data_IF_833336109889
#
_entry.id   IF_833336109889
#
_cell.length_a   1.000
_cell.length_b   1.000
_cell.length_c   1.000
_cell.angle_alpha   90.00
_cell.angle_beta   90.00
_cell.angle_gamma   90.00
#
_symmetry.space_group_name_H-M   'P 1'
#
loop_
_entity.id
_entity.type
_entity.pdbx_description
1 polymer ?
#
# COMPACT_ATOMS: atom_id res chain seq x y z
N UNK A 1 24.46 -2.54 13.63
CA UNK A 1 24.67 -3.80 14.41
C UNK A 1 23.74 -4.30 13.01
N UNK A 2 24.65 -5.13 11.75
CA UNK A 2 23.55 -5.90 11.44
C UNK A 2 22.93 -6.98 11.68
N UNK A 3 21.83 -6.81 11.50
CA UNK A 3 20.87 -7.95 12.79
C UNK A 3 20.94 -9.56 11.90
N UNK A 4 21.99 -10.34 12.05
CA UNK A 4 22.23 -11.42 11.50
C UNK A 4 20.82 -12.04 11.40
N UNK A 5 19.69 -11.67 11.68
CA UNK A 5 18.64 -12.51 11.39
C UNK A 5 17.81 -12.22 10.66
N UNK A 6 17.92 -11.28 9.82
CA UNK A 6 16.98 -10.56 8.83
C UNK A 6 17.99 -11.00 7.51
N UNK A 7 19.43 -11.77 7.40
CA UNK A 7 19.80 -12.52 5.89
C UNK A 7 19.35 -13.42 5.44
N UNK A 8 18.56 -14.79 6.31
CA UNK A 8 17.56 -15.40 6.18
C UNK A 8 16.24 -15.12 5.03
N UNK A 9 15.81 -14.15 5.75
CA UNK A 9 14.40 -13.53 5.25
C UNK A 9 14.18 -13.30 4.08
N UNK A 10 15.31 -12.38 3.33
CA UNK A 10 15.34 -11.58 2.48
C UNK A 10 15.46 -12.62 1.05
N UNK A 11 15.46 -12.28 -0.02
CA UNK A 11 15.67 -13.04 -1.87
C UNK A 11 17.46 -12.57 -1.59
N UNK A 12 17.91 -13.87 -1.94
CA UNK A 12 18.69 -14.22 -1.86
C UNK A 12 20.33 -13.15 -2.94
N UNK A 13 19.34 -12.24 -3.68
CA UNK A 13 19.59 -10.71 -4.61
C UNK A 13 19.72 -9.60 -3.63
N UNK A 14 18.78 -9.73 -2.41
CA UNK A 14 18.66 -8.43 -1.28
C UNK A 14 19.96 -8.77 -0.45
N UNK A 15 21.22 -8.27 -0.89
CA UNK A 15 22.31 -8.22 -0.03
C UNK A 15 22.62 -6.77 1.03
N UNK A 16 22.92 -6.70 1.76
CA UNK A 16 23.59 -4.96 2.78
C UNK A 16 24.15 -4.38 1.53
N UNK A 17 25.11 -4.40 0.66
CA UNK A 17 25.15 -4.05 -0.75
C UNK A 17 24.04 -3.34 -1.41
N UNK A 18 22.77 -4.15 -1.63
CA UNK A 18 21.79 -3.89 -2.53
C UNK A 18 21.31 -2.32 -1.78
N UNK A 19 20.71 -2.58 -0.07
CA UNK A 19 20.13 -1.56 -0.01
C UNK A 19 20.58 -0.59 0.48
N UNK A 20 22.25 -0.58 0.40
CA UNK A 20 23.02 0.57 0.20
C UNK A 20 23.05 1.53 -0.52
N UNK A 21 22.49 1.09 -2.26
CA UNK A 21 22.31 1.64 -3.52
C UNK A 21 20.73 2.21 -3.74
N UNK A 22 19.88 2.47 -2.55
CA UNK A 22 18.47 2.42 -3.07
C UNK A 22 18.32 3.78 -4.27
N UNK A 23 19.53 5.09 -4.37
CA UNK A 23 19.23 6.46 -4.90
C UNK A 23 19.02 5.97 -6.65
N UNK A 24 19.45 4.74 -6.47
CA UNK A 24 19.90 4.07 -8.18
C UNK A 24 18.02 4.13 -8.99
N UNK A 25 17.36 3.76 -7.63
CA UNK A 25 16.08 3.34 -8.36
C UNK A 25 14.78 4.76 -8.36
N UNK A 26 15.33 5.82 -7.80
CA UNK A 26 14.50 6.98 -7.38
C UNK A 26 14.26 7.50 -9.40
N UNK A 27 15.41 7.46 -9.89
CA UNK A 27 14.58 7.82 -11.04
C UNK A 27 13.68 7.33 -11.94
N UNK A 28 13.70 6.03 -11.71
CA UNK A 28 12.92 4.76 -12.53
C UNK A 28 11.37 5.06 -11.91
N UNK A 29 11.41 5.42 -10.23
CA UNK A 29 10.19 5.27 -9.48
C UNK A 29 9.34 6.88 -10.23
N UNK A 30 10.64 7.95 -10.10
CA UNK A 30 9.89 8.85 -10.52
C UNK A 30 9.29 9.17 -12.34
N UNK A 31 9.70 7.86 -13.07
CA UNK A 31 9.72 8.14 -14.64
C UNK A 31 8.12 7.17 -14.59
N UNK A 32 8.16 6.10 -13.63
CA UNK A 32 7.09 4.82 -14.07
C UNK A 32 6.01 4.62 -12.70
N UNK A 33 6.60 5.99 -12.14
CA UNK A 33 5.45 5.77 -11.01
C UNK A 33 5.13 4.77 -10.10
N UNK A 34 5.95 3.81 -10.31
CA UNK A 34 5.80 2.13 -9.48
C UNK A 34 7.05 1.93 -9.67
N UNK A 35 7.55 0.89 -8.85
CA UNK A 35 8.90 0.00 -8.49
C UNK A 35 8.10 -1.36 -7.88
N UNK A 36 8.86 -2.19 -8.53
CA UNK A 36 8.43 -4.11 -7.70
C UNK A 36 9.92 -4.63 -7.81
N UNK A 37 10.13 -4.83 -6.70
CA UNK A 37 11.08 -5.69 -6.23
C UNK A 37 11.15 -6.80 -5.76
N UNK A 38 11.00 -7.56 -7.14
CA UNK A 38 10.59 -9.50 -7.18
C UNK A 38 11.54 -10.54 -6.44
N UNK A 39 10.43 -10.77 -5.40
CA UNK A 39 10.97 -12.26 -4.48
C UNK A 39 11.69 -10.87 -3.12
N UNK A 40 11.12 -9.69 -2.74
CA UNK A 40 12.05 -9.47 -1.73
C UNK A 40 11.81 -9.94 -0.41
N UNK A 41 11.00 -10.84 -0.11
CA UNK A 41 11.33 -11.30 1.04
C UNK A 41 10.97 -13.17 0.07
N UNK A 42 11.98 -13.89 0.58
CA UNK A 42 12.40 -15.45 -0.07
C UNK A 42 11.43 -16.29 0.85
N UNK A 43 11.61 -17.42 0.08
CA UNK A 43 10.60 -18.85 0.53
C UNK A 43 10.21 -19.24 1.96
N UNK A 44 11.39 -19.17 2.56
CA UNK A 44 11.06 -19.04 4.27
C UNK A 44 9.99 -18.12 5.44
N UNK A 45 11.00 -16.72 4.72
CA UNK A 45 10.14 -15.47 5.21
C UNK A 45 8.82 -15.78 4.73
N UNK A 46 8.59 -15.85 3.39
CA UNK A 46 6.92 -16.02 3.09
C UNK A 46 6.27 -16.96 3.81
N UNK A 47 6.85 -18.06 3.97
CA UNK A 47 6.16 -18.81 4.85
C UNK A 47 5.91 -18.41 6.47
N UNK A 48 6.85 -18.34 7.14
CA UNK A 48 6.56 -17.80 8.46
C UNK A 48 5.62 -16.11 8.23
N UNK A 49 5.53 -15.68 7.57
CA UNK A 49 4.50 -14.42 7.33
C UNK A 49 3.19 -14.94 7.34
N UNK A 50 2.99 -15.51 6.07
CA UNK A 50 1.87 -16.09 5.76
C UNK A 50 1.09 -17.03 7.61
N UNK A 51 2.02 -17.77 7.89
CA UNK A 51 1.54 -18.61 8.97
C UNK A 51 0.77 -17.33 10.24
N UNK A 52 1.95 -16.38 10.55
CA UNK A 52 1.20 -15.23 11.26
C UNK A 52 0.28 -14.35 10.76
N UNK A 53 0.11 -14.20 9.60
CA UNK A 53 -1.05 -13.41 8.90
C UNK A 53 -2.59 -14.36 9.47
N UNK A 54 -2.08 -15.68 9.46
CA UNK A 54 -3.37 -16.87 9.86
C UNK A 54 -3.95 -16.95 11.11
N UNK A 55 -2.73 -16.46 11.51
CA UNK A 55 -2.98 -16.40 13.37
C UNK A 55 -3.72 -15.18 13.80
N UNK A 56 -3.56 -13.94 12.88
CA UNK A 56 -3.78 -12.31 12.79
C UNK A 56 -4.91 -12.27 12.30
N UNK A 57 -5.49 -13.03 11.80
CA UNK A 57 -7.05 -12.60 10.45
C UNK A 57 -7.71 -12.25 11.87
N UNK A 58 -8.22 -13.23 12.73
CA UNK A 58 -9.08 -13.43 13.85
C UNK A 58 -9.43 -11.64 14.51
N UNK A 59 -8.06 -11.09 14.84
CA UNK A 59 -8.19 -9.63 15.03
C UNK A 59 -8.39 -8.68 14.11
N UNK A 60 -8.64 -9.20 12.50
CA UNK A 60 -8.70 -8.12 12.47
C UNK A 60 -10.27 -7.41 12.36
N UNK A 61 -9.81 -6.24 11.83
CA UNK A 61 -11.62 -5.23 11.40
C UNK A 61 -12.15 -5.42 9.72
N UNK A 62 -13.35 -5.71 10.05
CA UNK A 62 -13.94 -5.40 8.87
C UNK A 62 -14.22 -4.19 8.38
N UNK A 63 -13.45 -3.32 7.31
CA UNK A 63 -14.27 -1.85 6.75
C UNK A 63 -14.89 -2.28 5.72
N UNK A 64 -15.82 -1.42 5.53
CA UNK A 64 -16.56 -1.43 4.24
C UNK A 64 -17.01 0.13 4.44
N UNK A 65 -16.57 0.75 3.22
CA UNK A 65 -16.78 2.10 2.93
C UNK A 65 -16.96 2.86 1.60
N UNK A 66 -17.52 3.93 1.28
CA UNK A 66 -17.55 4.26 0.13
C UNK A 66 -16.64 5.92 0.36
N UNK A 67 -16.23 6.02 -0.56
CA UNK A 67 -15.26 7.48 -0.89
C UNK A 67 -15.47 7.68 -2.57
N UNK A 68 -15.08 8.91 -2.61
CA UNK A 68 -14.74 9.28 -4.06
C UNK A 68 -13.28 9.33 -4.16
N UNK A 69 -12.77 9.06 -5.96
CA UNK A 69 -11.38 8.79 -5.89
C UNK A 69 -10.74 9.71 -5.44
N UNK A 70 -10.65 10.96 -4.84
CA UNK A 70 -10.01 11.88 -4.53
C UNK A 70 -9.83 11.68 -2.78
N UNK A 71 -10.52 11.05 -2.09
CA UNK A 71 -10.86 10.42 -0.84
C UNK A 71 -10.71 11.83 0.15
N UNK A 72 -12.06 12.59 -0.80
CA UNK A 72 -12.34 14.28 -0.01
C UNK A 72 -13.44 14.10 -0.03
N UNK A 73 -14.10 14.91 1.02
CA UNK A 73 -15.56 15.52 1.06
C UNK A 73 -16.10 15.77 -0.31
N UNK A 74 -17.46 15.94 -0.15
CA UNK A 74 -18.60 16.05 -1.10
C UNK A 74 -18.42 17.27 -1.20
N UNK A 75 -18.18 17.84 -2.69
CA UNK A 75 -18.14 19.41 -3.73
C UNK A 75 -19.44 19.32 -4.44
N UNK A 76 -20.18 19.92 -3.67
CA UNK A 76 -21.41 20.82 -4.79
C UNK A 76 -21.49 21.57 -5.91
N UNK A 77 -19.92 22.21 -5.89
CA UNK A 77 -20.21 22.53 -7.61
C UNK A 77 -19.98 21.59 -8.86
N UNK A 78 -20.17 20.57 -8.26
CA UNK A 78 -19.56 19.21 -9.66
C UNK A 78 -21.26 18.40 -9.29
N UNK A 79 -21.35 18.01 -10.24
CA UNK A 79 -22.30 16.52 -9.94
C UNK A 79 -22.21 15.47 -9.31
N UNK A 80 -23.25 14.71 -8.68
CA UNK A 80 -22.87 13.79 -8.10
C UNK A 80 -22.40 12.60 -8.70
N UNK A 81 -22.35 12.43 -9.72
CA UNK A 81 -21.90 11.73 -10.67
C UNK A 81 -20.94 11.87 -11.65
N UNK A 82 -20.23 13.03 -11.05
CA UNK A 82 -18.83 13.44 -11.81
C UNK A 82 -17.51 12.60 -11.27
N UNK A 83 -16.34 12.93 -11.99
CA UNK A 83 -14.93 12.09 -11.63
C UNK A 83 -15.02 12.44 -9.95
N UNK A 84 -15.46 13.82 -9.28
CA UNK A 84 -15.09 14.63 -8.04
C UNK A 84 -16.12 13.69 -6.90
N UNK A 85 -16.92 13.61 -7.22
CA UNK A 85 -18.12 13.29 -6.46
C UNK A 85 -18.66 11.52 -6.26
N UNK A 86 -18.19 11.01 -7.98
CA UNK A 86 -18.76 9.59 -7.49
C UNK A 86 -18.19 8.82 -6.51
N UNK A 87 -18.78 8.17 -5.77
CA UNK A 87 -18.94 7.32 -5.04
C UNK A 87 -18.55 5.54 -5.59
N UNK A 88 -16.77 5.39 -4.67
CA UNK A 88 -15.73 3.87 -5.35
C UNK A 88 -16.13 3.48 -4.36
N UNK A 89 -16.06 2.06 -4.21
CA UNK A 89 -17.41 1.11 -2.47
C UNK A 89 -15.64 0.25 -2.63
N UNK A 90 -14.91 0.20 -1.27
CA UNK A 90 -14.01 -0.90 -0.30
C UNK A 90 -14.35 -1.11 0.36
N UNK A 91 -14.16 -2.83 0.48
CA UNK A 91 -14.19 -3.36 1.19
C UNK A 91 -12.83 -4.24 1.68
N UNK A 92 -12.48 -4.50 2.62
CA UNK A 92 -10.72 -5.40 3.61
C UNK A 92 -11.26 -5.12 4.93
N UNK A 93 -10.13 -6.50 5.53
CA UNK A 93 -10.27 -6.33 6.74
C UNK A 93 -8.74 -5.81 7.07
N UNK A 94 -8.49 -5.28 7.67
CA UNK A 94 -7.35 -4.68 8.70
C UNK A 94 -6.96 -5.42 10.30
N UNK A 95 -5.91 -5.64 10.16
CA UNK A 95 -5.19 -5.90 11.32
C UNK A 95 -3.99 -4.52 11.65
N UNK A 96 -4.12 -3.69 12.39
CA UNK A 96 -3.19 -2.49 12.57
C UNK A 96 -1.98 -3.19 13.47
N UNK A 97 -0.63 -1.69 13.45
CA UNK A 97 0.87 -2.70 14.05
C UNK A 97 0.58 -2.58 15.24
N UNK A 98 -0.24 -2.59 16.13
CA UNK A 98 0.06 -3.06 17.39
C UNK A 98 -0.63 -4.26 17.74
N UNK A 99 -1.08 -5.10 16.65
CA UNK A 99 -1.64 -6.51 17.48
C UNK A 99 -0.64 -7.48 16.50
N UNK A 100 0.21 -6.68 15.96
CA UNK A 100 1.63 -7.12 15.49
C UNK A 100 2.56 -7.53 16.24
N UNK A 101 3.10 -8.80 16.72
CA UNK A 101 3.79 -9.36 17.87
C UNK A 101 5.43 -8.37 17.00
N UNK A 102 5.56 -8.05 18.35
CA UNK A 102 7.10 -7.34 18.38
C UNK A 102 8.24 -7.83 17.91
N UNK A 103 8.42 -9.38 17.61
CA UNK A 103 9.32 -10.15 16.95
C UNK A 103 8.90 -10.56 15.78
N UNK A 104 7.89 -10.17 15.28
CA UNK A 104 7.42 -10.55 13.41
C UNK A 104 8.54 -10.09 13.12
N UNK A 105 8.70 -10.68 11.69
CA UNK A 105 9.29 -10.06 10.40
C UNK A 105 9.55 -8.79 9.86
N UNK A 106 7.74 -8.06 10.31
CA UNK A 106 7.50 -7.27 9.49
C UNK A 106 7.51 -6.06 10.56
N UNK A 107 7.92 -6.20 11.97
CA UNK A 107 8.28 -5.37 12.77
C UNK A 107 9.98 -5.19 12.46
N UNK A 108 10.62 -6.40 12.60
CA UNK A 108 11.97 -6.52 12.16
C UNK A 108 12.31 -5.58 10.76
N UNK A 109 11.44 -5.13 9.49
CA UNK A 109 11.62 -4.72 8.20
C UNK A 109 11.70 -3.54 8.34
N UNK A 110 10.31 -3.05 9.22
CA UNK A 110 9.89 -1.99 9.19
C UNK A 110 10.78 -1.04 10.40
N UNK A 111 11.47 -1.56 11.87
CA UNK A 111 12.57 -1.32 12.60
C UNK A 111 14.30 -0.74 11.67
N UNK A 112 14.55 -1.52 11.11
CA UNK A 112 15.37 -1.99 10.48
C UNK A 112 15.90 -0.10 9.31
N UNK A 113 16.56 0.69 10.10
CA UNK A 113 17.49 1.71 9.82
C UNK A 113 18.18 1.64 8.33
N UNK A 114 18.77 -0.01 7.61
CA UNK A 114 19.23 0.15 6.46
C UNK A 114 18.11 0.08 5.57
N UNK A 115 16.83 -0.87 6.02
CA UNK A 115 15.54 -0.71 4.86
C UNK A 115 14.92 0.80 4.55
N UNK A 116 15.14 0.69 6.09
CA UNK A 116 14.33 2.33 6.24
C UNK A 116 15.48 3.44 5.09
N UNK A 117 16.63 3.75 5.24
CA UNK A 117 17.22 4.14 4.30
C UNK A 117 17.34 4.34 2.94
N UNK A 118 17.10 2.90 2.72
CA UNK A 118 16.87 2.44 1.22
C UNK A 118 15.12 3.26 0.87
N UNK A 119 14.49 2.88 1.50
CA UNK A 119 13.43 3.01 1.37
C UNK A 119 13.20 5.07 0.73
N UNK A 120 13.75 5.48 1.68
CA UNK A 120 14.13 7.37 2.12
C UNK A 120 14.89 7.44 0.68
N UNK A 121 16.09 6.79 0.03
CA UNK A 121 16.52 7.12 -0.84
C UNK A 121 15.85 6.66 -2.27
N UNK A 122 15.35 5.79 -2.13
CA UNK A 122 14.48 5.59 -3.34
C UNK A 122 13.17 6.52 -3.58
N UNK A 123 12.83 7.16 -2.41
CA UNK A 123 11.51 8.16 -2.11
C UNK A 123 12.24 9.22 -2.90
N UNK A 124 13.55 9.76 -2.53
CA UNK A 124 14.10 10.75 -2.83
C UNK A 124 13.85 11.78 -1.09
N UNK A 125 13.64 11.42 -0.78
CA UNK A 125 13.42 11.99 1.06
C UNK A 125 13.97 12.25 2.01
N UNK A 126 14.63 13.34 2.63
CA UNK A 126 15.64 13.51 3.43
C UNK A 126 15.49 12.66 5.04
N UNK A 127 13.73 12.47 5.26
CA UNK A 127 13.61 11.80 6.81
C UNK A 127 12.50 10.49 6.19
N UNK A 128 12.70 9.24 7.03
CA UNK A 128 11.31 8.57 7.06
C UNK A 128 10.55 8.22 8.38
N UNK A 129 9.64 8.53 8.71
CA UNK A 129 9.58 8.65 10.18
C UNK A 129 7.96 7.66 10.77
N UNK A 130 8.08 6.43 11.83
CA UNK A 130 6.44 6.35 11.66
C UNK A 130 5.76 7.00 12.41
N UNK A 131 4.56 6.41 11.75
CA UNK A 131 2.69 6.81 12.45
C UNK A 131 3.46 7.48 14.09
N UNK A 132 3.05 8.38 14.70
CA UNK A 132 2.91 8.61 16.39
C UNK A 132 1.82 7.84 16.96
N UNK A 133 0.56 7.77 16.36
CA UNK A 133 -0.35 6.71 16.91
C UNK A 133 0.08 5.24 16.57
N UNK A 134 -0.32 4.21 17.42
CA UNK A 134 0.18 3.06 17.44
C UNK A 134 -0.54 2.07 16.34
N UNK A 135 -1.78 2.52 15.69
CA UNK A 135 -2.25 1.67 14.82
C UNK A 135 -1.54 1.34 13.02
N UNK A 136 -0.94 2.53 12.89
CA UNK A 136 -1.15 2.85 11.34
C UNK A 136 0.36 2.58 10.54
N UNK A 137 1.48 2.45 11.44
CA UNK A 137 2.88 1.98 10.64
C UNK A 137 3.24 0.83 10.05
N UNK A 138 2.49 -0.46 10.45
CA UNK A 138 2.18 -1.48 9.69
C UNK A 138 0.75 -2.24 9.85
N UNK A 139 0.57 -2.32 8.62
CA UNK A 139 -1.08 -2.74 8.40
C UNK A 139 -1.00 -4.23 7.09
N UNK A 140 -1.78 -5.38 8.19
CA UNK A 140 -1.42 -6.64 7.07
C UNK A 140 -3.42 -5.76 6.84
N UNK A 141 -3.33 -6.58 5.54
CA UNK A 141 -4.92 -6.36 4.83
C UNK A 141 -5.01 -7.74 4.64
N UNK A 142 -6.26 -8.16 4.36
CA UNK A 142 -6.90 -9.24 3.88
C UNK A 142 -8.01 -8.67 2.87
N UNK A 143 -7.92 -9.30 1.85
CA UNK A 143 -9.04 -9.68 1.01
C UNK A 143 -10.17 -10.92 0.75
N UNK A 144 -11.05 -11.05 1.51
CA UNK A 144 -11.96 -12.43 0.98
C UNK A 144 -12.56 -12.12 -0.17
N UNK A 145 -13.46 -12.85 -0.86
CA UNK A 145 -13.77 -13.27 -1.98
C UNK A 145 -15.03 -12.47 -1.55
N UNK A 146 -15.30 -11.51 -2.64
CA UNK A 146 -15.73 -10.12 -3.29
C UNK A 146 -15.19 -8.64 -2.39
N UNK A 147 -13.73 -8.93 -1.68
CA UNK A 147 -13.46 -7.70 -1.17
C UNK A 147 -12.48 -7.12 -2.44
N UNK A 148 -12.66 -5.37 -2.46
CA UNK A 148 -12.01 -4.82 -3.33
C UNK A 148 -11.49 -3.57 -2.79
N UNK A 149 -10.66 -2.90 -3.33
CA UNK A 149 -10.61 -1.52 -3.06
C UNK A 149 -10.47 -0.11 -4.82
N UNK A 150 -11.81 -0.28 -4.30
CA UNK A 150 -12.23 0.90 -5.14
C UNK A 150 -11.09 1.98 -6.52
N UNK A 151 -11.23 2.48 -7.25
CA UNK A 151 -10.47 3.60 -7.85
C UNK A 151 -10.56 4.58 -6.75
N UNK A 152 -8.66 4.92 -6.90
CA UNK A 152 -8.28 6.01 -5.51
C UNK A 152 -7.18 6.83 -5.91
N UNK A 153 -6.73 7.54 -5.51
CA UNK A 153 -5.28 8.24 -5.38
C UNK A 153 -5.62 8.01 -4.09
N UNK A 154 -3.90 7.75 -3.43
CA UNK A 154 -3.65 8.31 -1.90
C UNK A 154 -3.70 9.34 -1.79
N UNK A 155 -3.81 9.75 -0.39
CA UNK A 155 -3.01 11.10 0.64
C UNK A 155 -2.01 11.19 0.56
N UNK A 156 -1.15 10.12 0.77
CA UNK A 156 0.61 10.32 0.89
C UNK A 156 0.76 9.96 -0.28
N UNK A 157 2.16 10.65 -0.18
CA UNK A 157 2.92 10.90 -2.07
C UNK A 157 3.43 9.76 -2.05
N UNK A 158 3.14 8.47 -1.19
CA UNK A 158 3.90 7.27 -2.31
C UNK A 158 3.71 5.79 -0.97
N UNK A 159 3.21 4.99 -1.52
CA UNK A 159 2.92 3.76 -0.66
C UNK A 159 3.77 2.90 -0.79
N UNK A 160 4.25 1.99 -0.01
CA UNK A 160 5.12 0.66 -0.08
C UNK A 160 4.27 -0.73 0.57
N UNK A 161 4.25 -1.42 -0.01
CA UNK A 161 3.66 -2.98 -0.19
C UNK A 161 4.06 -3.96 -0.18
N UNK A 162 3.72 -5.16 0.75
CA UNK A 162 4.26 -6.44 0.50
C UNK A 162 3.00 -7.30 0.45
N UNK A 163 3.29 -7.85 -0.89
CA UNK A 163 2.32 -9.23 -1.18
C UNK A 163 2.91 -10.22 -0.11
N UNK A 164 2.28 -10.99 0.90
CA UNK A 164 2.13 -12.27 1.27
C UNK A 164 1.55 -13.29 1.14
N UNK A 165 0.24 -13.09 0.35
CA UNK A 165 -0.89 -14.29 -0.38
C UNK A 165 -1.21 -13.55 -1.38
N UNK A 166 -1.22 -14.30 -2.52
CA UNK A 166 -2.23 -14.01 -4.18
C UNK A 166 -3.28 -14.72 -3.69
N UNK A 167 -4.67 -14.16 -4.07
CA UNK A 167 -5.83 -14.72 -4.24
C UNK A 167 -5.67 -15.85 -5.84
N UNK A 168 -6.51 -16.84 -5.89
CA UNK A 168 -6.47 -17.54 -7.17
C UNK A 168 -6.87 -16.89 -8.23
N UNK A 169 -8.12 -15.96 -8.22
CA UNK A 169 -8.77 -15.21 -9.21
C UNK A 169 -8.93 -14.05 -8.86
N UNK A 170 -8.89 -12.69 -9.62
CA UNK A 170 -8.70 -11.49 -9.38
C UNK A 170 -8.08 -10.58 -8.31
N UNK A 171 -8.21 -9.56 -7.50
CA UNK A 171 -7.47 -9.20 -6.68
C UNK A 171 -6.03 -8.37 -7.13
N UNK A 172 -6.44 -8.13 -8.70
CA UNK A 172 -5.25 -7.46 -9.34
C UNK A 172 -5.35 -5.92 -9.20
N UNK A 173 -3.92 -5.49 -9.24
CA UNK A 173 -3.70 -4.12 -8.99
C UNK A 173 -3.39 -3.55 -10.25
N UNK A 174 -4.66 -2.68 -10.18
CA UNK A 174 -4.23 -2.06 -11.71
C UNK A 174 -4.29 0.02 -11.72
N UNK A 175 -3.52 0.41 -12.13
CA UNK A 175 -3.39 2.03 -12.11
C UNK A 175 -2.85 2.68 -13.65
N UNK A 176 -2.85 3.92 -13.30
CA UNK A 176 -2.73 4.76 -13.97
C UNK A 176 -1.48 5.52 -14.01
N UNK A 177 -0.75 5.63 -14.83
CA UNK A 177 0.88 6.59 -14.06
C UNK A 177 0.24 7.88 -14.05
N UNK A 178 0.67 8.83 -13.21
CA UNK A 178 0.93 10.32 -13.06
C UNK A 178 -0.21 11.17 -13.81
N UNK A 179 -1.66 10.43 -13.85
CA UNK A 179 -3.22 10.95 -14.23
C UNK A 179 -3.98 11.89 -13.58
N UNK A 180 -3.26 12.38 -12.56
CA UNK A 180 -4.44 12.91 -11.50
C UNK A 180 -4.18 14.65 -12.02
N UNK A 181 -2.97 15.02 -12.69
CA UNK A 181 -3.07 16.75 -12.87
C UNK A 181 -2.99 16.54 -14.50
N UNK A 182 -3.40 17.39 -14.71
CA UNK A 182 -2.88 18.04 -16.69
C UNK A 182 -2.80 19.46 -16.37
N UNK A 183 -1.58 19.93 -16.83
CA UNK A 183 -1.67 21.55 -17.18
C UNK A 183 -1.88 21.80 -15.77
N UNK A 184 -1.23 21.48 -14.53
CA UNK A 184 -1.76 21.88 -12.62
C UNK A 184 -2.97 21.74 -12.78
N UNK A 185 -4.04 21.42 -12.93
CA UNK A 185 -4.88 21.52 -12.45
C UNK A 185 -5.61 19.69 -12.76
N UNK A 186 -6.36 19.04 -11.67
CA UNK A 186 -7.13 18.01 -11.85
C UNK A 186 -7.83 17.55 -13.21
N UNK A 187 -7.30 16.43 -13.46
CA UNK A 187 -7.48 15.74 -14.69
C UNK A 187 -8.93 14.87 -14.57
N UNK A 188 -10.10 15.61 -14.27
CA UNK A 188 -11.12 14.99 -14.09
C UNK A 188 -12.07 14.68 -15.37
N UNK A 189 -11.60 14.94 -16.59
CA UNK A 189 -12.20 14.10 -17.84
C UNK A 189 -11.39 13.05 -18.00
N UNK A 190 -10.04 12.83 -17.57
CA UNK A 190 -9.48 11.47 -18.24
C UNK A 190 -9.83 10.79 -16.84
N UNK A 191 -10.31 10.93 -15.25
CA UNK A 191 -10.57 10.19 -14.71
C UNK A 191 -11.88 9.75 -14.82
N UNK A 192 -13.04 10.55 -15.11
CA UNK A 192 -14.05 10.36 -15.46
C UNK A 192 -13.83 8.66 -17.01
N UNK A 193 -13.48 9.22 -17.93
CA UNK A 193 -13.34 8.14 -19.07
C UNK A 193 -13.02 6.57 -18.06
N UNK A 194 -11.93 7.00 -17.04
CA UNK A 194 -11.57 5.40 -16.06
C UNK A 194 -12.68 5.27 -15.25
N UNK A 195 -13.76 5.72 -14.44
CA UNK A 195 -14.43 5.58 -14.10
C UNK A 195 -15.89 4.75 -14.23
N UNK A 196 -15.82 5.08 -16.06
CA UNK A 196 -17.06 4.67 -17.25
C UNK A 196 -16.17 3.86 -17.82
N UNK A 197 -15.30 3.16 -17.40
CA UNK A 197 -14.73 2.01 -18.64
C UNK A 197 -14.18 1.94 -19.85
N UNK A 198 -14.13 3.57 -20.27
CA UNK A 198 -13.90 3.51 -21.73
C UNK A 198 -12.51 3.21 -21.80
N UNK A 199 -11.26 3.31 -20.57
CA UNK A 199 -9.89 3.12 -21.00
C UNK A 199 -9.74 1.87 -20.02
N UNK A 200 -8.43 1.45 -20.10
CA UNK A 200 -8.11 0.52 -19.13
C UNK A 200 -6.79 1.13 -18.59
N UNK A 201 -6.01 0.36 -17.38
CA UNK A 201 -5.53 0.71 -16.81
C UNK A 201 -4.31 -0.41 -16.73
N UNK A 202 -2.82 -0.51 -16.97
CA UNK A 202 -1.93 -1.36 -16.71
C UNK A 202 -2.54 -2.10 -15.72
N UNK A 203 -2.34 -3.37 -15.97
CA UNK A 203 -2.19 -4.31 -14.30
C UNK A 203 -1.46 -4.57 -14.50
N UNK A 204 -0.50 -5.09 -12.62
CA UNK A 204 0.79 -5.17 -11.99
C UNK A 204 0.27 -6.99 -12.18
N UNK A 205 1.25 -7.37 -12.36
CA UNK A 205 1.39 -9.06 -11.93
C UNK A 205 2.47 -8.73 -10.65
N UNK A 206 2.10 -9.13 -9.42
CA UNK A 206 3.03 -9.23 -8.21
C UNK A 206 2.94 -10.89 -7.79
N UNK A 207 3.79 -11.20 -7.54
CA UNK A 207 4.07 -12.55 -6.98
C UNK A 207 4.13 -12.51 -5.01
N UNK A 208 3.97 -13.62 -4.17
CA UNK A 208 4.15 -13.94 -2.87
C UNK A 208 5.86 -13.15 -3.10
N UNK A 209 6.20 -12.65 -1.89
CA UNK A 209 7.84 -11.75 -1.60
C UNK A 209 7.89 -10.90 -2.08
N UNK A 210 6.50 -10.44 -3.33
CA UNK A 210 7.03 -9.41 -3.95
C UNK A 210 7.11 -7.97 -3.49
N UNK A 211 7.54 -6.91 -2.66
CA UNK A 211 7.32 -5.76 -2.57
C UNK A 211 7.88 -4.84 -3.68
N UNK A 212 6.62 -3.79 -3.22
CA UNK A 212 5.97 -2.53 -4.35
C UNK A 212 6.48 -1.54 -3.39
N UNK A 213 6.50 -0.40 -4.31
CA UNK A 213 6.31 1.01 -4.12
C UNK A 213 6.30 1.67 -5.24
N UNK A 214 4.95 2.81 -5.21
CA UNK A 214 4.59 3.59 -5.65
C UNK A 214 3.72 4.95 -5.27
N UNK A 215 3.37 5.55 -6.46
CA UNK A 215 3.07 7.08 -6.34
C UNK A 215 1.67 7.25 -6.20
N UNK A 216 1.13 7.23 -5.30
CA UNK A 216 -0.36 6.64 -4.92
C UNK A 216 -1.03 8.16 -5.33
N UNK A 217 -0.40 8.86 -4.75
CA UNK A 217 -1.11 10.21 -4.91
C UNK A 217 -1.26 10.90 -6.66
N UNK A 218 -0.50 10.78 -7.56
CA UNK A 218 -0.30 11.23 -8.65
C UNK A 218 -1.18 10.01 -9.57
N UNK A 219 -0.63 8.76 -8.97
CA UNK A 219 -1.47 7.38 -10.18
C UNK A 219 -2.94 6.86 -9.86
N UNK A 220 -3.36 7.26 -10.15
CA UNK A 220 -5.18 6.29 -9.83
C UNK A 220 -4.98 5.19 -10.03
N UNK A 221 -5.88 4.43 -8.93
CA UNK A 221 -5.25 2.74 -8.85
C UNK A 221 -6.50 2.04 -8.35
N UNK A 222 -6.83 0.54 -8.55
CA UNK A 222 -7.63 -0.03 -7.73
C UNK A 222 -7.26 -1.50 -7.48
N UNK A 223 -7.69 -1.82 -6.56
CA UNK A 223 -6.93 -3.58 -6.62
C UNK A 223 -8.85 -4.43 -6.72
N UNK A 224 -8.94 -5.01 -7.97
CA UNK A 224 -10.13 -5.88 -8.49
C UNK A 224 -10.49 -6.49 -7.47
N UNK A 225 -11.98 -6.85 -7.56
CA UNK A 225 -12.38 -7.85 -6.50
C UNK A 225 -11.95 -9.31 -6.36
N UNK A 226 -11.64 -9.91 -5.56
CA UNK A 226 -10.93 -11.28 -5.16
C UNK A 226 -12.26 -11.72 -5.60
N UNK A 227 -11.79 -12.78 -6.72
CA UNK A 227 -12.81 -13.65 -7.13
C UNK A 227 -13.00 -15.08 -6.67
N UNK A 228 -11.78 -15.90 -6.15
CA UNK A 228 -11.07 -16.60 -6.13
C UNK A 228 -10.20 -16.84 -5.17
N UNK A 229 -10.02 -17.61 -3.84
CA UNK A 229 -9.56 -17.62 -2.69
C UNK A 229 -9.07 -16.24 -2.08
N UNK A 230 -7.93 -15.78 -1.73
CA UNK A 230 -7.85 -14.85 -0.44
C UNK A 230 -6.35 -14.01 -0.58
N UNK A 231 -6.28 -12.78 -0.48
CA UNK A 231 -5.09 -11.90 -0.99
C UNK A 231 -4.58 -11.54 0.50
N UNK A 232 -3.83 -11.38 0.64
CA UNK A 232 -2.94 -10.64 1.48
C UNK A 232 -1.87 -9.33 1.25
N UNK A 233 -1.92 -8.65 1.92
CA UNK A 233 -1.33 -7.19 1.67
C UNK A 233 -0.51 -6.67 2.65
N UNK A 234 0.05 -6.53 3.18
CA UNK A 234 0.77 -5.90 3.93
C UNK A 234 1.25 -3.99 3.28
N UNK A 235 0.89 -3.06 4.39
CA UNK A 235 1.35 -2.01 3.87
C UNK A 235 2.24 -1.39 5.16
N UNK A 236 3.31 -0.81 4.35
CA UNK A 236 4.54 -0.02 5.36
C UNK A 236 4.68 1.17 5.43
N UNK A 237 3.74 2.26 6.44
CA UNK A 237 3.59 3.18 6.55
C UNK A 237 4.57 4.42 6.83
N UNK A 238 5.08 5.56 6.12
CA UNK A 238 5.78 5.97 7.06
C UNK A 238 5.25 7.84 6.76
N UNK A 239 6.13 8.40 7.32
CA UNK A 239 6.18 10.23 7.30
C UNK A 239 7.07 10.96 7.17
N UNK A 240 6.90 11.57 6.10
CA UNK A 240 8.18 12.59 6.25
C UNK A 240 8.27 13.49 6.93
N UNK A 241 7.63 13.98 8.06
CA UNK A 241 7.41 14.69 9.04
C UNK A 241 7.12 13.57 10.29
N UNK A 242 8.11 13.94 11.16
CA UNK A 242 7.53 13.17 12.81
C UNK A 242 6.28 13.75 13.28
N UNK A 243 5.70 12.85 14.66
CA UNK A 243 4.96 13.08 15.28
C UNK A 243 3.26 13.31 14.41
N UNK A 244 2.95 12.52 12.74
CA UNK A 244 1.77 12.31 12.09
C UNK A 244 0.97 11.35 12.77
N UNK A 245 0.04 11.29 13.36
CA UNK A 245 -0.72 10.83 13.39
C UNK A 245 -1.86 10.58 12.25
N UNK A 246 -2.34 9.60 11.79
CA UNK A 246 -3.59 9.49 11.39
C UNK A 246 -5.14 9.89 11.95
N UNK A 247 -5.18 10.81 11.52
CA UNK A 247 -6.92 11.44 11.41
C UNK A 247 -7.44 9.96 12.83
N UNK A 248 -8.74 10.44 13.50
CA UNK A 248 -9.35 9.89 14.46
C UNK A 248 -10.56 9.34 13.47
N UNK A 249 -10.77 10.05 12.79
CA UNK A 249 -12.20 9.15 11.84
C UNK A 249 -11.30 8.09 10.90
N UNK A 250 -10.18 8.79 10.31
CA UNK A 250 -9.54 7.40 9.70
C UNK A 250 -9.08 6.49 10.39
N UNK A 251 -8.93 6.55 11.69
CA UNK A 251 -8.33 5.09 12.43
C UNK A 251 -9.96 4.51 12.52
N UNK A 252 -10.77 5.21 12.98
CA UNK A 252 -12.25 4.50 13.17
C UNK A 252 -12.93 3.72 11.83
N UNK A 253 -12.29 4.34 10.90
CA UNK A 253 -12.73 3.50 9.42
C UNK A 253 -11.92 2.72 9.11
N UNK A 254 -10.61 2.17 9.24
CA UNK A 254 -9.75 1.31 8.92
C UNK A 254 -9.43 0.48 9.84
N UNK A 255 -10.03 0.85 11.25
CA UNK A 255 -9.39 -0.21 12.24
C UNK A 255 -10.16 -0.17 13.48
N UNK A 256 -11.86 0.73 13.25
CA UNK A 256 -12.73 0.01 13.96
C UNK A 256 -12.41 0.97 15.65
N UNK A 257 -11.61 1.51 15.62
CA UNK A 257 -11.24 2.13 17.13
C UNK A 257 -9.87 3.46 16.39
N UNK A 258 -9.72 4.02 17.99
CA UNK A 258 -8.55 5.67 17.63
C UNK A 258 -7.35 5.10 18.10
N UNK A 259 -7.45 3.80 18.87
CA UNK A 259 -6.37 3.26 20.31
C UNK A 259 -6.47 2.29 20.26
#
# INVERSE_FOLDING_TARGET
>A
MTNSNLKNIFGSSYTNDFFLNGKKFSKSLQQDGILIFKSFIGNDGINSLQQEAKKLKDFSYKSTSEYNVYVSEYDSSFSINSARNRMMSTSKKCVPNDLIPSDSILQKIYDSEIIKSFFKDILGKEELHPYSDPLSSININYYDKGDALGWHFDNSDFTITLLIKNCEKGGMYEFFNDMRYENGKENYDFVEEILDNKVKGTVVNTFEGDLMIFKGNKSIHQVTAVEEGERILVTFNYNETSGVALSEKSRKTFFGRIK
#
